data_IF_225862622311
#
_entry.id   IF_225862622311
#
_cell.length_a   1.000
_cell.length_b   1.000
_cell.length_c   1.000
_cell.angle_alpha   90.00
_cell.angle_beta   90.00
_cell.angle_gamma   90.00
#
_symmetry.space_group_name_H-M   'P 1'
#
loop_
_entity.id
_entity.type
_entity.pdbx_description
1 polymer ?
#
# COMPACT_ATOMS: atom_id res chain seq x y z
N UNK A 1 -14.67 -12.79 8.74
CA UNK A 1 -15.62 -12.88 9.31
C UNK A 1 -16.81 -13.88 8.89
N UNK A 2 -16.73 -15.37 7.97
CA UNK A 2 -17.45 -15.80 7.60
C UNK A 2 -18.74 -16.05 8.86
N UNK A 3 -19.80 -15.20 8.23
CA UNK A 3 -21.67 -15.56 8.53
C UNK A 3 -21.95 -16.84 8.33
N UNK A 4 -22.17 -17.22 9.51
CA UNK A 4 -23.49 -18.01 8.88
C UNK A 4 -23.80 -19.44 8.08
N UNK A 5 -23.30 -20.54 8.39
CA UNK A 5 -23.62 -21.39 6.97
C UNK A 5 -24.67 -22.46 7.64
N UNK A 6 -25.52 -22.02 6.79
CA UNK A 6 -27.30 -21.99 7.62
C UNK A 6 -27.01 -23.54 8.20
N UNK A 7 -27.60 -23.79 9.25
CA UNK A 7 -28.18 -25.14 9.53
C UNK A 7 -29.33 -26.16 8.78
N UNK A 8 -28.67 -26.96 8.08
CA UNK A 8 -29.60 -27.84 7.48
C UNK A 8 -30.06 -28.40 7.90
N UNK A 9 -31.70 -28.23 7.79
CA UNK A 9 -32.50 -29.34 9.22
C UNK A 9 -32.23 -30.64 8.82
N UNK A 10 -31.89 -31.36 9.35
CA UNK A 10 -31.71 -32.80 9.20
C UNK A 10 -32.92 -33.53 8.59
N UNK A 11 -32.56 -33.93 7.23
CA UNK A 11 -33.98 -34.22 6.57
C UNK A 11 -34.69 -35.31 7.25
N UNK A 12 -36.06 -35.11 7.32
CA UNK A 12 -36.93 -36.14 8.14
C UNK A 12 -36.67 -37.38 7.26
N UNK A 13 -36.52 -37.60 6.26
CA UNK A 13 -36.25 -39.06 5.49
C UNK A 13 -35.17 -39.85 5.98
N UNK A 14 -34.22 -39.39 6.96
CA UNK A 14 -33.60 -40.61 7.24
C UNK A 14 -33.64 -41.08 8.17
N UNK A 15 -34.74 -40.44 9.23
CA UNK A 15 -35.89 -41.55 10.35
C UNK A 15 -36.71 -42.61 10.13
N UNK A 16 -37.01 -42.46 8.49
CA UNK A 16 -38.00 -43.59 7.72
C UNK A 16 -37.30 -44.77 7.54
N UNK A 17 -36.09 -45.05 7.75
CA UNK A 17 -35.23 -46.43 7.09
C UNK A 17 -35.26 -47.43 8.69
N UNK A 18 -34.57 -46.72 9.71
CA UNK A 18 -34.44 -47.36 11.12
C UNK A 18 -35.87 -47.51 11.64
N UNK A 19 -36.82 -46.50 11.40
CA UNK A 19 -38.51 -47.16 11.75
C UNK A 19 -38.85 -48.18 11.29
N UNK A 20 -38.74 -48.19 9.43
CA UNK A 20 -38.99 -48.96 8.81
C UNK A 20 -38.89 -50.70 9.69
N UNK A 21 -37.14 -50.69 9.86
CA UNK A 21 -36.82 -51.80 10.25
C UNK A 21 -37.34 -52.82 11.78
N UNK A 22 -37.51 -51.66 12.44
CA UNK A 22 -38.38 -51.28 13.62
C UNK A 22 -39.78 -51.73 13.41
N UNK A 23 -40.54 -51.41 12.84
CA UNK A 23 -41.78 -51.99 12.14
C UNK A 23 -41.59 -53.44 11.87
N UNK A 24 -40.88 -53.64 11.34
CA UNK A 24 -40.90 -55.36 10.41
C UNK A 24 -40.27 -55.76 11.49
N UNK A 25 -39.94 -55.58 12.59
CA UNK A 25 -39.53 -56.22 13.42
C UNK A 25 -40.61 -56.81 14.99
N UNK A 26 -41.12 -55.74 14.89
CA UNK A 26 -42.12 -55.29 15.92
C UNK A 26 -44.14 -56.49 14.78
N UNK A 27 -43.68 -55.96 14.06
CA UNK A 27 -45.20 -56.89 13.29
C UNK A 27 -44.98 -58.25 13.06
N UNK A 28 -43.94 -58.46 12.63
CA UNK A 28 -43.56 -59.48 13.09
C UNK A 28 -43.28 -60.34 14.11
N UNK A 29 -42.73 -59.99 14.89
CA UNK A 29 -43.03 -61.08 17.14
C UNK A 29 -44.57 -60.87 17.02
N UNK A 30 -45.52 -60.01 16.49
CA UNK A 30 -47.04 -60.00 16.63
C UNK A 30 -47.51 -61.16 15.98
N UNK A 31 -46.83 -61.39 14.58
CA UNK A 31 -47.32 -62.58 13.76
C UNK A 31 -47.04 -63.89 14.64
N UNK A 32 -46.06 -63.77 15.10
CA UNK A 32 -45.16 -65.10 15.79
C UNK A 32 -46.38 -65.77 16.70
N UNK A 33 -47.01 -64.63 16.92
CA UNK A 33 -48.39 -65.28 18.41
C UNK A 33 -49.64 -65.80 17.46
N UNK A 34 -50.00 -65.48 16.16
CA UNK A 34 -50.98 -66.25 15.51
C UNK A 34 -50.76 -67.47 14.83
N UNK A 35 -49.37 -68.05 14.70
CA UNK A 35 -49.80 -69.10 13.47
C UNK A 35 -48.77 -69.76 14.34
N UNK A 36 -49.52 -71.52 14.44
CA UNK A 36 -49.61 -72.84 14.90
C UNK A 36 -48.81 -73.42 14.08
N UNK A 37 -48.89 -73.34 12.81
CA UNK A 37 -47.78 -74.12 11.34
C UNK A 37 -46.50 -74.13 11.35
N UNK A 38 -45.87 -74.97 11.51
CA UNK A 38 -44.25 -74.80 11.54
C UNK A 38 -43.48 -74.59 10.24
N UNK A 39 -44.06 -74.35 9.33
CA UNK A 39 -43.45 -73.50 7.76
C UNK A 39 -43.76 -72.13 8.28
N UNK A 40 -44.73 -71.71 8.50
CA UNK A 40 -44.88 -70.17 8.28
C UNK A 40 -44.10 -70.03 9.92
N UNK A 41 -44.08 -70.18 10.89
CA UNK A 41 -42.78 -69.46 11.31
C UNK A 41 -41.46 -69.78 11.11
N UNK A 42 -41.78 -70.64 10.49
CA UNK A 42 -40.21 -70.82 9.50
C UNK A 42 -39.65 -69.79 7.88
N UNK A 43 -40.96 -69.07 7.64
CA UNK A 43 -40.63 -67.82 7.00
C UNK A 43 -40.59 -66.90 7.46
N UNK A 44 -41.45 -66.68 8.42
CA UNK A 44 -41.43 -65.62 10.05
C UNK A 44 -40.02 -65.10 10.15
N UNK A 45 -39.57 -65.73 10.72
CA UNK A 45 -37.68 -66.19 11.19
C UNK A 45 -37.13 -65.45 9.62
N UNK A 46 -37.21 -66.21 8.96
CA UNK A 46 -36.17 -66.40 7.35
C UNK A 46 -36.71 -64.33 7.42
N UNK A 47 -37.83 -63.25 7.27
CA UNK A 47 -38.19 -62.36 6.77
C UNK A 47 -37.83 -61.64 7.94
N UNK A 48 -37.38 -61.87 9.32
CA UNK A 48 -36.81 -60.94 10.19
C UNK A 48 -35.37 -60.84 9.69
N UNK A 49 -34.80 -62.29 9.73
CA UNK A 49 -33.35 -62.37 9.75
C UNK A 49 -33.04 -61.45 8.06
N UNK A 50 -33.65 -61.94 7.28
CA UNK A 50 -33.73 -60.89 5.78
C UNK A 50 -33.69 -58.97 6.43
N UNK A 51 -34.47 -58.77 7.17
CA UNK A 51 -35.27 -57.45 7.42
C UNK A 51 -33.47 -56.93 8.48
N UNK A 52 -33.33 -57.70 9.44
CA UNK A 52 -31.81 -57.52 10.52
C UNK A 52 -30.66 -57.44 8.92
N UNK A 53 -30.45 -58.30 8.50
CA UNK A 53 -29.15 -58.06 7.35
C UNK A 53 -29.38 -56.85 6.18
N UNK A 54 -30.80 -57.08 5.98
CA UNK A 54 -30.66 -55.38 5.29
C UNK A 54 -30.46 -54.40 5.89
N UNK A 55 -30.53 -53.98 6.97
CA UNK A 55 -30.48 -52.81 8.11
C UNK A 55 -29.08 -53.09 8.41
N UNK A 56 -28.23 -53.87 8.34
CA UNK A 56 -27.06 -53.56 8.90
C UNK A 56 -26.22 -53.41 7.46
N UNK A 57 -26.21 -53.95 6.25
CA UNK A 57 -25.81 -53.51 5.13
C UNK A 57 -26.00 -51.77 4.76
N UNK A 58 -27.71 -51.60 4.90
CA UNK A 58 -27.97 -50.13 5.20
C UNK A 58 -27.02 -48.97 5.95
N UNK A 59 -27.13 -49.34 7.42
CA UNK A 59 -26.15 -48.75 8.30
C UNK A 59 -24.54 -48.45 7.96
N UNK A 60 -23.90 -49.52 7.10
CA UNK A 60 -22.68 -50.15 6.65
C UNK A 60 -22.71 -49.54 5.42
N UNK A 61 -23.28 -48.96 4.67
CA UNK A 61 -23.38 -48.22 3.47
C UNK A 61 -23.32 -46.59 3.63
N UNK A 62 -24.19 -46.47 4.74
CA UNK A 62 -24.10 -45.17 5.39
C UNK A 62 -23.26 -44.52 6.31
N UNK A 63 -22.58 -45.50 7.11
CA UNK A 63 -21.25 -44.99 7.42
C UNK A 63 -19.78 -44.49 6.73
N UNK A 64 -19.85 -45.65 5.62
CA UNK A 64 -18.82 -44.83 4.50
C UNK A 64 -19.38 -43.83 3.39
N UNK A 65 -20.43 -43.60 3.46
CA UNK A 65 -21.10 -42.02 2.84
C UNK A 65 -20.43 -41.33 3.21
N UNK A 66 -21.03 -40.97 5.05
CA UNK A 66 -20.78 -39.94 5.70
C UNK A 66 -19.15 -40.09 5.77
N UNK A 67 -18.20 -40.99 5.95
CA UNK A 67 -16.57 -40.64 5.39
C UNK A 67 -16.30 -39.93 4.44
N UNK A 68 -16.72 -40.35 3.24
CA UNK A 68 -16.27 -39.65 1.82
C UNK A 68 -17.01 -38.25 1.50
N UNK A 69 -17.92 -37.96 2.60
CA UNK A 69 -18.49 -36.60 2.55
C UNK A 69 -17.43 -35.79 3.21
N UNK A 70 -16.95 -36.34 4.92
CA UNK A 70 -16.40 -35.95 5.50
C UNK A 70 -14.71 -35.75 4.94
N UNK A 71 -14.62 -36.35 4.38
CA UNK A 71 -12.88 -36.72 3.42
C UNK A 71 -12.87 -35.71 2.61
N UNK A 72 -14.06 -35.57 1.96
CA UNK A 72 -14.42 -34.09 0.20
C UNK A 72 -14.66 -32.81 1.02
N UNK A 73 -15.42 -32.48 2.06
CA UNK A 73 -15.51 -31.17 3.04
C UNK A 73 -13.84 -31.03 3.59
N UNK A 74 -13.01 -31.95 3.65
CA UNK A 74 -12.05 -31.70 4.78
C UNK A 74 -11.30 -31.10 3.44
N UNK A 75 -10.82 -31.83 2.29
CA UNK A 75 -10.08 -31.71 1.08
C UNK A 75 -10.49 -30.11 0.31
N UNK A 76 -11.71 -29.86 0.61
CA UNK A 76 -12.42 -28.42 0.30
C UNK A 76 -11.85 -27.31 0.71
N UNK A 77 -12.06 -27.74 2.44
CA UNK A 77 -11.50 -26.64 3.37
C UNK A 77 -10.03 -26.40 3.03
N UNK A 78 -9.08 -27.35 3.00
CA UNK A 78 -7.99 -27.60 2.52
C UNK A 78 -7.26 -26.47 1.39
N UNK A 79 -8.03 -26.81 0.48
CA UNK A 79 -8.27 -26.07 -0.66
C UNK A 79 -8.73 -24.71 -1.13
N UNK A 80 -9.59 -24.30 0.01
CA UNK A 80 -10.25 -22.99 0.25
C UNK A 80 -9.26 -22.30 1.20
N UNK A 81 -8.66 -22.37 2.65
CA UNK A 81 -7.42 -22.39 2.91
C UNK A 81 -6.48 -21.71 2.17
N UNK A 82 -5.77 -22.94 1.08
CA UNK A 82 -5.22 -22.78 0.46
C UNK A 82 -5.24 -21.70 -0.52
N UNK A 83 -6.38 -21.38 -1.25
CA UNK A 83 -6.45 -20.33 -1.86
C UNK A 83 -6.68 -19.05 -1.24
N UNK A 84 -7.12 -18.84 0.01
CA UNK A 84 -7.31 -17.37 1.02
C UNK A 84 -5.45 -17.47 1.26
N UNK A 85 -5.11 -18.22 1.47
CA UNK A 85 -3.66 -17.88 2.18
C UNK A 85 -2.45 -17.16 0.64
N UNK A 86 -2.76 -17.60 -0.50
CA UNK A 86 -2.44 -17.42 -1.82
C UNK A 86 -3.04 -15.77 -1.59
N UNK A 87 -4.19 -15.65 -1.81
CA UNK A 87 -4.86 -14.51 -1.84
C UNK A 87 -4.09 -13.46 -0.78
N UNK A 88 -3.94 -13.61 0.77
CA UNK A 88 -3.44 -13.39 1.77
C UNK A 88 -2.11 -12.56 0.83
N UNK A 89 -0.98 -13.82 0.43
CA UNK A 89 0.40 -13.20 -0.05
C UNK A 89 0.07 -12.40 -1.31
N UNK A 90 -0.53 -12.41 -2.29
CA UNK A 90 -0.70 -11.14 -3.38
C UNK A 90 -1.08 -9.67 -2.71
N UNK A 91 -2.31 -10.04 -1.50
CA UNK A 91 -2.20 -8.40 -1.01
C UNK A 91 -1.20 -7.71 0.01
N UNK A 92 -0.68 -8.75 0.83
CA UNK A 92 0.72 -8.03 1.03
C UNK A 92 1.83 -7.79 0.00
N UNK A 93 1.88 -8.63 -0.93
CA UNK A 93 3.18 -8.01 -1.95
C UNK A 93 2.60 -6.77 -2.66
N UNK A 94 1.12 -6.48 -2.67
CA UNK A 94 0.86 -5.73 -3.44
C UNK A 94 1.00 -4.44 -2.31
N UNK A 95 0.57 -4.34 -1.10
CA UNK A 95 1.18 -3.97 -0.31
C UNK A 95 2.45 -2.72 0.26
N UNK A 96 3.13 -3.71 -0.27
CA UNK A 96 4.63 -3.64 -0.44
C UNK A 96 4.96 -2.75 -1.77
N UNK A 97 4.84 -3.11 -2.96
CA UNK A 97 4.82 -2.69 -3.70
C UNK A 97 4.01 -0.84 -3.51
N UNK A 98 3.08 -0.77 -3.47
CA UNK A 98 2.41 0.45 -3.03
C UNK A 98 2.86 1.27 -1.77
N UNK A 99 3.49 0.81 -0.60
CA UNK A 99 4.88 1.45 0.23
C UNK A 99 5.88 1.85 -0.86
N UNK A 100 6.33 1.25 -1.58
CA UNK A 100 7.75 1.48 -2.19
C UNK A 100 7.30 2.89 -3.21
N UNK A 101 6.47 2.33 -4.39
CA UNK A 101 5.72 3.49 -5.46
C UNK A 101 5.59 5.32 -4.20
N UNK A 102 4.95 4.50 -3.06
CA UNK A 102 4.83 5.64 -2.21
C UNK A 102 6.03 6.53 -1.48
N UNK A 103 6.81 6.08 -1.05
CA UNK A 103 8.19 6.48 -1.00
C UNK A 103 8.65 7.17 -1.99
N UNK A 104 8.79 6.56 -3.45
CA UNK A 104 9.25 7.04 -4.01
C UNK A 104 9.01 8.64 -4.50
N UNK A 105 7.53 8.51 -4.70
CA UNK A 105 7.01 9.83 -4.59
C UNK A 105 6.80 10.98 -3.78
N UNK A 106 7.05 10.51 -3.15
CA UNK A 106 7.38 11.08 -1.41
C UNK A 106 8.61 11.96 -1.87
N UNK A 107 9.52 10.87 -1.92
CA UNK A 107 11.48 11.39 -2.24
C UNK A 107 11.12 12.45 -3.53
N UNK A 108 10.27 12.57 -4.46
CA UNK A 108 10.21 13.01 -5.77
C UNK A 108 9.78 14.22 -5.28
N UNK A 109 8.60 14.37 -4.24
CA UNK A 109 7.83 15.71 -4.80
C UNK A 109 8.80 16.65 -3.14
N UNK A 110 9.43 15.69 -2.17
CA UNK A 110 10.97 16.65 -1.59
C UNK A 110 11.87 17.30 -2.20
N UNK A 111 12.21 16.30 -2.98
CA UNK A 111 12.86 17.06 -4.11
C UNK A 111 12.60 18.21 -5.14
N UNK A 112 11.99 17.90 -5.67
CA UNK A 112 10.50 19.08 -6.53
C UNK A 112 10.69 20.57 -5.45
N UNK A 113 10.26 20.23 -4.41
CA UNK A 113 9.97 21.44 -3.17
C UNK A 113 11.39 21.94 -2.64
N UNK A 114 12.27 21.49 -2.76
CA UNK A 114 13.09 22.22 -2.51
C UNK A 114 14.17 22.68 -3.99
N UNK A 115 13.80 21.87 -5.11
CA UNK A 115 14.39 22.94 -6.67
C UNK A 115 13.60 24.37 -6.39
N UNK A 116 12.37 24.14 -6.48
CA UNK A 116 11.01 25.39 -6.26
C UNK A 116 12.03 26.14 -5.43
N UNK A 117 12.30 25.68 -4.41
CA UNK A 117 12.72 26.85 -3.17
C UNK A 117 14.01 27.57 -3.58
N UNK A 118 14.77 26.71 -4.33
CA UNK A 118 16.10 27.30 -4.84
C UNK A 118 15.67 28.38 -5.75
N UNK A 119 15.10 28.43 -6.90
CA UNK A 119 14.84 28.72 -8.30
C UNK A 119 14.22 30.20 -7.54
N UNK A 120 13.23 30.12 -6.08
CA UNK A 120 12.64 31.19 -5.63
C UNK A 120 13.95 32.00 -4.65
N UNK A 121 14.95 31.48 -4.28
CA UNK A 121 15.78 32.52 -3.82
C UNK A 121 16.95 32.79 -4.85
N UNK A 122 16.87 32.09 -5.94
CA UNK A 122 18.03 32.60 -7.30
C UNK A 122 17.05 33.93 -7.73
N UNK A 123 16.30 33.58 -7.94
CA UNK A 123 15.23 34.69 -8.69
C UNK A 123 15.04 36.09 -7.27
N UNK A 124 15.34 36.40 -6.43
CA UNK A 124 15.09 36.68 -5.18
C UNK A 124 16.63 37.81 -5.41
N UNK A 125 17.59 37.28 -5.61
CA UNK A 125 19.42 37.31 -5.29
C UNK A 125 19.19 38.63 -7.15
N UNK A 126 18.61 37.43 -7.89
CA UNK A 126 18.72 38.21 -9.09
C UNK A 126 17.75 39.86 -9.20
N UNK A 127 16.83 39.63 -8.76
CA UNK A 127 15.89 41.00 -8.06
C UNK A 127 16.76 42.15 -7.20
N UNK A 128 17.56 41.72 -6.82
CA UNK A 128 18.65 42.64 -5.64
C UNK A 128 19.71 43.00 -6.25
N UNK A 129 20.10 41.99 -7.13
CA UNK A 129 21.79 42.31 -7.79
C UNK A 129 20.95 43.59 -8.74
N UNK A 130 19.67 43.23 -9.59
CA UNK A 130 19.46 44.21 -10.71
C UNK A 130 18.58 45.70 -9.65
N UNK A 131 18.48 45.61 -8.39
CA UNK A 131 17.99 46.80 -7.81
C UNK A 131 19.53 47.33 -7.33
N UNK A 132 20.61 47.11 -6.75
CA UNK A 132 21.55 47.41 -6.71
C UNK A 132 22.47 48.01 -8.07
N UNK A 133 22.46 47.71 -9.16
CA UNK A 133 23.16 48.01 -10.25
C UNK A 133 21.96 49.07 -11.23
N UNK A 134 20.66 49.79 -10.48
CA UNK A 134 20.03 50.89 -10.47
C UNK A 134 20.21 51.91 -10.11
N UNK A 135 20.23 51.51 -8.37
CA UNK A 135 20.78 52.81 -7.69
C UNK A 135 21.93 52.77 -7.61
N UNK A 136 23.40 52.07 -8.22
CA UNK A 136 24.55 52.49 -8.32
C UNK A 136 24.23 53.37 -9.69
N UNK A 137 23.79 53.28 -10.46
CA UNK A 137 23.26 53.70 -12.17
C UNK A 137 22.82 55.08 -11.27
N UNK A 138 21.63 55.34 -10.87
CA UNK A 138 20.90 56.59 -10.28
C UNK A 138 21.98 57.70 -9.35
N UNK A 139 22.85 56.88 -8.45
CA UNK A 139 23.78 57.55 -8.18
C UNK A 139 24.98 58.14 -8.60
N UNK A 140 25.64 57.51 -9.96
CA UNK A 140 26.52 58.04 -10.89
C UNK A 140 26.41 59.05 -11.57
N UNK A 141 24.71 59.27 -12.34
CA UNK A 141 24.19 60.12 -12.44
C UNK A 141 23.99 61.62 -11.52
N UNK A 142 23.41 61.13 -9.89
CA UNK A 142 23.37 62.39 -9.09
C UNK A 142 25.12 63.02 -9.12
N UNK A 143 25.81 62.13 -8.84
CA UNK A 143 27.61 62.62 -8.69
C UNK A 143 27.97 63.32 -9.86
N UNK A 144 27.47 62.69 -11.10
CA UNK A 144 27.83 64.12 -12.29
C UNK A 144 27.14 65.73 -12.27
N UNK A 145 25.42 65.03 -11.93
CA UNK A 145 25.22 66.14 -11.66
C UNK A 145 25.16 67.35 -10.59
N UNK A 146 25.94 66.68 -9.61
CA UNK A 146 26.84 67.89 -8.40
C UNK A 146 27.75 68.25 -9.16
N UNK A 147 28.58 67.46 -9.58
CA UNK A 147 29.83 68.00 -10.15
C UNK A 147 29.82 68.97 -11.76
N UNK A 148 28.79 68.82 -12.10
CA UNK A 148 27.99 70.09 -12.80
C UNK A 148 27.73 71.27 -12.31
N UNK A 149 27.14 71.23 -11.31
CA UNK A 149 26.79 72.07 -10.34
C UNK A 149 27.82 72.84 -9.81
N UNK A 150 28.69 71.83 -9.32
CA UNK A 150 29.75 72.78 -9.10
C UNK A 150 30.88 73.38 -9.79
N UNK A 151 30.98 72.99 -10.92
CA UNK A 151 31.83 73.74 -12.05
C UNK A 151 30.81 74.84 -12.20
N UNK A 152 29.57 75.03 -12.57
CA UNK A 152 28.81 76.27 -13.30
C UNK A 152 29.01 77.05 -12.14
N UNK A 153 29.02 76.48 -10.87
CA UNK A 153 28.93 77.82 -9.28
C UNK A 153 29.96 78.34 -8.68
N UNK A 154 31.26 77.59 -9.28
CA UNK A 154 32.89 77.86 -8.89
C UNK A 154 33.30 79.39 -10.17
N UNK A 155 33.53 80.15 -9.20
CA UNK A 155 34.04 81.84 -9.96
C UNK A 155 34.50 81.38 -10.92
N UNK A 156 34.77 82.44 -12.10
CA UNK A 156 35.12 82.42 -13.40
C UNK A 156 36.03 82.74 -12.90
N UNK A 157 37.62 82.19 -12.82
CA UNK A 157 39.09 82.77 -13.12
C UNK A 157 39.94 82.01 -11.87
N UNK A 158 40.30 80.80 -11.75
CA UNK A 158 41.40 80.30 -11.35
C UNK A 158 41.90 79.38 -11.82
N UNK A 159 42.74 79.31 -12.57
CA UNK A 159 43.14 77.87 -13.27
C UNK A 159 43.74 76.88 -11.75
N UNK A 160 43.11 75.99 -11.32
CA UNK A 160 43.49 75.13 -10.55
C UNK A 160 44.89 74.41 -11.00
N UNK A 161 45.99 75.24 -10.47
CA UNK A 161 47.37 74.63 -11.06
C UNK A 161 47.04 73.38 -10.09
N UNK A 162 47.70 72.32 -11.08
CA UNK A 162 47.96 71.14 -10.05
C UNK A 162 49.98 70.93 -9.61
N UNK A 163 50.29 70.80 -8.43
CA UNK A 163 51.24 70.72 -7.98
C UNK A 163 52.04 70.12 -9.07
N UNK A 164 52.88 70.49 -9.25
CA UNK A 164 54.14 70.18 -10.51
C UNK A 164 54.49 68.63 -10.12
N UNK A 165 54.55 67.49 -10.27
CA UNK A 165 54.94 66.35 -10.40
C UNK A 165 56.48 66.61 -9.87
N UNK A 166 56.91 66.91 -9.18
CA UNK A 166 58.48 66.58 -8.33
C UNK A 166 58.88 65.34 -9.05
N UNK A 167 59.13 65.13 -10.14
CA UNK A 167 59.64 63.84 -10.65
C UNK A 167 60.98 63.66 -10.07
N UNK A 168 61.66 63.85 -9.04
CA UNK A 168 63.19 63.62 -8.57
C UNK A 168 63.96 62.02 -9.80
N UNK A 169 64.01 62.04 -10.74
CA UNK A 169 64.42 61.45 -11.33
C UNK A 169 66.03 61.05 -11.35
N UNK A 170 66.47 59.74 -11.46
CA UNK A 170 68.59 59.89 -11.08
C UNK A 170 68.58 60.51 -12.68
N UNK A 171 70.08 60.30 -13.36
CA UNK A 171 70.57 60.85 -14.55
C UNK A 171 69.93 60.05 -15.30
N UNK A 172 69.59 58.58 -14.91
CA UNK A 172 69.33 57.26 -15.87
C UNK A 172 68.18 57.46 -16.11
N UNK A 173 66.93 57.94 -15.48
CA UNK A 173 65.61 58.36 -15.73
C UNK A 173 64.99 57.45 -14.48
N UNK A 174 65.72 56.49 -13.48
CA UNK A 174 65.01 55.72 -12.66
C UNK A 174 64.31 57.08 -11.67
N UNK A 175 62.71 56.19 -10.97
CA UNK A 175 61.96 57.22 -10.12
C UNK A 175 63.03 56.58 -8.71
N UNK A 176 63.17 57.87 -8.22
CA UNK A 176 63.40 57.74 -5.96
C UNK A 176 62.48 57.67 -5.11
N UNK A 177 63.19 56.71 -3.98
CA UNK A 177 62.17 56.31 -3.32
C UNK A 177 60.96 57.43 -2.51
N UNK A 178 61.80 58.57 -2.09
CA UNK A 178 60.85 59.63 -1.61
C UNK A 178 60.42 59.99 -1.82
N UNK A 179 58.85 59.32 -2.05
CA UNK A 179 57.21 59.85 -2.72
C UNK A 179 56.32 59.47 -1.46
N UNK A 180 56.61 58.69 -0.51
CA UNK A 180 55.68 58.63 0.19
C UNK A 180 55.82 59.17 1.95
N UNK A 181 54.99 60.21 2.33
CA UNK A 181 54.66 61.00 3.59
C UNK A 181 53.63 61.66 3.12
#
# INVERSE_FOLDING_TARGET
MPRGRHRNPEPLHRLLTPTAVAGVSVASAGAAWLLAEPLALRLLVALTAAAGVGGAVLMRSWDRAAGRRVAELARERVKDEWKTDERIAELESDIEEARLLRARLDAKLRAKRVELAGLRGEHAALLRRYATAETERASALEKRRLLALEASTAPAGAPKELPAVSEERTGSGAPTPVGYA
#
